data_IF_193898702727
#
_entry.id   IF_193898702727
#
_cell.length_a   1.000
_cell.length_b   1.000
_cell.length_c   1.000
_cell.angle_alpha   90.00
_cell.angle_beta   90.00
_cell.angle_gamma   90.00
#
_symmetry.space_group_name_H-M   'P 1'
#
loop_
_entity.id
_entity.type
_entity.pdbx_description
1 polymer ?
#
# COMPACT_ATOMS: atom_id res chain seq x y z
N UNK A 1 -1.32 -7.13 24.39
CA UNK A 1 -0.13 -7.29 24.86
C UNK A 1 -0.01 -7.55 22.59
N UNK A 2 1.18 -6.81 22.40
CA UNK A 2 1.60 -7.22 21.06
C UNK A 2 2.12 -8.19 20.89
N UNK A 3 1.90 -9.20 19.88
CA UNK A 3 2.27 -10.51 19.50
C UNK A 3 3.31 -9.73 18.96
N UNK A 4 3.85 -11.02 18.39
CA UNK A 4 5.23 -10.78 17.52
C UNK A 4 5.29 -11.29 15.79
N UNK A 5 3.88 -10.82 15.57
CA UNK A 5 3.36 -10.90 14.52
C UNK A 5 4.22 -9.86 13.23
N UNK A 6 4.43 -10.28 12.25
CA UNK A 6 5.14 -9.51 11.31
C UNK A 6 4.20 -8.26 10.68
N UNK A 7 4.37 -7.41 9.99
CA UNK A 7 3.57 -6.46 9.51
C UNK A 7 3.45 -6.35 8.32
N UNK A 8 2.40 -6.10 7.59
CA UNK A 8 2.34 -6.28 5.85
C UNK A 8 1.39 -4.80 6.11
N UNK A 9 2.16 -3.78 4.91
CA UNK A 9 1.20 -2.55 4.49
C UNK A 9 1.20 -2.54 3.37
N UNK A 10 -0.70 -2.72 2.75
CA UNK A 10 -0.73 -2.22 1.56
C UNK A 10 -1.14 -0.91 1.11
N UNK A 11 -0.69 -0.44 0.25
CA UNK A 11 -0.41 0.93 -0.30
C UNK A 11 -1.09 0.88 -1.36
N UNK A 12 -2.84 1.72 -1.80
CA UNK A 12 -3.05 1.78 -2.77
C UNK A 12 -4.34 2.96 -2.91
N UNK A 13 -4.76 3.43 -4.37
CA UNK A 13 -4.88 4.87 -4.26
C UNK A 13 -6.96 4.60 -4.39
N UNK A 14 -7.22 3.36 -4.29
CA UNK A 14 -8.39 2.74 -4.41
C UNK A 14 -9.42 1.71 -3.24
N UNK A 15 -9.40 1.83 -2.69
CA UNK A 15 -10.19 1.32 -1.86
C UNK A 15 -11.85 0.40 -2.33
N UNK A 16 -12.08 1.10 -3.05
CA UNK A 16 -13.12 0.23 -3.87
C UNK A 16 -12.50 -1.27 -4.67
N UNK A 17 -11.82 -1.23 -5.49
CA UNK A 17 -10.78 -2.15 -6.27
C UNK A 17 -10.16 -2.51 -5.73
N UNK A 18 -9.78 -2.26 -4.60
CA UNK A 18 -8.83 -3.76 -3.23
C UNK A 18 -10.23 -4.44 -2.30
N UNK A 19 -11.10 -3.87 -2.15
CA UNK A 19 -12.10 -4.76 -1.77
C UNK A 19 -12.74 -5.50 -2.39
N UNK A 20 -13.19 -5.12 -3.75
CA UNK A 20 -13.83 -6.28 -4.49
C UNK A 20 -12.66 -6.97 -5.27
N UNK A 21 -11.32 -6.81 -5.36
CA UNK A 21 -10.37 -7.96 -6.22
C UNK A 21 -9.23 -8.31 -5.20
N UNK A 22 -9.48 -7.75 -3.90
CA UNK A 22 -8.31 -8.53 -3.43
C UNK A 22 -8.70 -8.73 -1.85
N UNK A 23 -10.00 -8.72 -1.70
CA UNK A 23 -10.86 -8.85 0.12
C UNK A 23 -10.13 -9.99 0.39
N UNK A 24 -10.20 -11.04 -0.52
CA UNK A 24 -9.37 -12.49 0.11
C UNK A 24 -8.71 -12.85 0.34
N UNK A 25 -7.48 -11.98 -0.25
CA UNK A 25 -6.20 -12.08 -0.22
C UNK A 25 -5.58 -11.37 1.60
N UNK A 26 -6.68 -10.32 1.47
CA UNK A 26 -6.95 -9.58 2.66
C UNK A 26 -6.97 -10.24 4.26
N UNK A 27 -8.10 -11.03 4.07
CA UNK A 27 -8.48 -12.17 4.84
C UNK A 27 -7.26 -13.23 5.12
N UNK A 28 -7.21 -13.65 4.00
CA UNK A 28 -6.13 -14.33 4.58
C UNK A 28 -4.50 -13.91 5.17
N UNK A 29 -4.43 -12.84 4.48
CA UNK A 29 -3.19 -12.41 5.41
C UNK A 29 -3.20 -11.87 6.86
N UNK A 30 -4.57 -11.66 7.11
CA UNK A 30 -4.74 -11.01 8.55
C UNK A 30 -4.83 -12.94 9.22
N UNK A 31 -4.60 -14.07 8.98
CA UNK A 31 -4.47 -14.74 9.44
C UNK A 31 -3.05 -14.59 10.37
N UNK A 32 -2.26 -14.46 9.93
CA UNK A 32 -0.88 -14.36 10.02
C UNK A 32 -0.29 -13.37 10.23
N UNK A 33 -0.45 -12.16 9.89
CA UNK A 33 0.32 -10.83 10.03
C UNK A 33 -0.56 -9.85 10.60
N UNK A 34 -0.20 -8.52 10.90
CA UNK A 34 -0.63 -7.43 11.07
C UNK A 34 -1.10 -6.82 9.88
N UNK A 35 -1.87 -6.22 9.41
CA UNK A 35 -2.32 -6.27 7.97
C UNK A 35 -2.64 -4.17 8.28
N UNK A 36 -2.19 -3.47 7.55
CA UNK A 36 -2.72 -1.76 7.87
C UNK A 36 -2.62 -1.62 5.87
N UNK A 37 -3.83 -1.17 5.97
CA UNK A 37 -4.08 -0.53 5.09
C UNK A 37 -3.96 1.17 4.47
N UNK A 38 -3.32 1.64 3.83
CA UNK A 38 -3.05 3.00 3.20
C UNK A 38 -4.06 3.30 1.99
N UNK A 39 -4.74 4.19 1.93
CA UNK A 39 -5.71 4.45 0.74
C UNK A 39 -6.46 5.84 0.92
N UNK A 40 -6.90 6.73 -0.08
CA UNK A 40 -7.62 7.72 0.07
C UNK A 40 -9.57 6.81 0.94
N UNK A 41 -9.53 7.63 1.85
CA UNK A 41 -10.70 6.95 2.42
C UNK A 41 -12.22 7.36 1.10
N UNK A 42 -12.48 6.64 0.37
CA UNK A 42 -13.68 6.68 -0.65
C UNK A 42 -14.02 5.86 -0.81
N UNK A 43 -15.00 5.53 -0.22
CA UNK A 43 -16.00 3.98 -0.62
C UNK A 43 -15.75 3.13 0.55
N UNK A 44 -15.05 1.82 0.72
CA UNK A 44 -14.49 0.89 1.08
C UNK A 44 -14.20 1.10 2.56
N UNK A 45 -13.51 1.91 2.58
CA UNK A 45 -12.61 2.44 3.98
C UNK A 45 -13.04 1.28 5.15
N UNK A 46 -14.18 2.03 5.28
CA UNK A 46 -15.32 1.51 6.32
C UNK A 46 -15.19 -0.36 6.60
N UNK A 47 -15.76 -0.66 5.50
CA UNK A 47 -15.82 -2.36 5.18
C UNK A 47 -14.78 -3.05 5.65
N UNK A 48 -13.24 -2.43 5.41
CA UNK A 48 -12.19 -2.64 5.86
C UNK A 48 -12.06 -2.96 7.56
N UNK A 49 -12.20 -1.29 7.96
CA UNK A 49 -12.16 -1.03 9.31
C UNK A 49 -12.98 -2.23 9.94
N UNK A 50 -14.26 -2.57 9.53
CA UNK A 50 -15.02 -3.31 10.21
C UNK A 50 -14.28 -4.16 10.38
N UNK A 51 -14.30 -5.07 9.38
CA UNK A 51 -13.06 -6.29 9.35
C UNK A 51 -11.65 -6.42 10.61
N UNK A 52 -11.78 -5.30 11.26
CA UNK A 52 -10.73 -5.35 11.97
C UNK A 52 -9.53 -4.36 11.63
N UNK A 53 -9.31 -4.05 10.32
CA UNK A 53 -8.19 -3.47 10.04
C UNK A 53 -8.01 -2.70 10.05
N UNK A 54 -6.66 -2.14 10.10
CA UNK A 54 -5.79 -0.82 10.84
C UNK A 54 -5.97 0.15 9.51
N UNK A 55 -6.63 1.06 8.87
CA UNK A 55 -6.69 2.18 7.84
C UNK A 55 -6.18 3.52 7.83
N UNK A 56 -5.22 3.94 7.31
CA UNK A 56 -4.76 5.31 7.37
C UNK A 56 -5.21 5.30 6.23
N UNK A 57 -5.77 7.08 6.29
CA UNK A 57 -6.07 7.68 5.18
C UNK A 57 -4.97 8.16 4.33
N UNK A 58 -4.80 8.53 3.02
CA UNK A 58 -3.53 8.51 2.35
C UNK A 58 -4.16 9.45 1.32
N UNK A 59 -4.46 11.00 1.11
CA UNK A 59 -5.10 11.74 0.58
C UNK A 59 -4.11 11.80 -0.83
N UNK A 60 -4.87 11.48 -1.89
CA UNK A 60 -3.49 11.56 -3.37
C UNK A 60 -4.36 11.88 -4.23
N UNK A 61 -3.84 12.66 -5.30
CA UNK A 61 -5.03 12.47 -6.80
C UNK A 61 -4.45 11.32 -7.40
N UNK A 62 -5.75 10.72 -8.40
CA UNK A 62 -5.40 9.44 -8.53
C UNK A 62 -5.12 9.61 -10.15
N UNK A 63 -5.21 10.49 -10.51
CA UNK A 63 -4.79 10.67 -11.87
C UNK A 63 -3.98 11.89 -11.87
N UNK A 64 -3.14 12.34 -13.48
CA UNK A 64 -2.34 13.13 -13.63
C UNK A 64 -1.14 13.69 -12.66
N UNK A 65 -0.33 14.20 -12.78
CA UNK A 65 0.93 14.78 -12.33
C UNK A 65 1.16 16.13 -11.95
N UNK A 66 0.85 16.00 -10.62
CA UNK A 66 1.22 17.53 -9.62
C UNK A 66 2.55 16.94 -8.74
N UNK A 67 3.37 17.95 -9.57
CA UNK A 67 5.15 17.70 -8.81
C UNK A 67 5.00 17.99 -7.02
N UNK A 68 4.28 18.76 -6.59
CA UNK A 68 3.83 19.07 -5.37
C UNK A 68 3.10 18.38 -4.49
N UNK A 69 2.07 17.94 -4.74
CA UNK A 69 1.31 16.78 -4.23
C UNK A 69 2.15 15.61 -4.15
N UNK A 70 2.59 15.21 -5.73
CA UNK A 70 3.34 13.70 -5.16
C UNK A 70 4.88 13.56 -4.85
N UNK A 71 5.45 14.41 -4.07
CA UNK A 71 6.43 15.49 -3.38
C UNK A 71 5.93 14.55 -1.80
N UNK A 72 5.02 15.55 -2.16
CA UNK A 72 3.87 14.87 -0.40
C UNK A 72 3.81 14.07 -0.20
N UNK A 73 2.64 13.03 -0.99
CA UNK A 73 2.56 11.95 -1.05
C UNK A 73 3.48 11.09 -1.13
N UNK A 74 4.91 11.30 -1.42
CA UNK A 74 5.79 10.44 -1.05
C UNK A 74 6.50 10.42 0.33
N UNK A 75 6.84 11.76 0.77
CA UNK A 75 7.26 11.95 2.13
C UNK A 75 6.08 11.52 2.93
N UNK A 76 4.54 11.56 2.54
CA UNK A 76 3.44 10.84 3.66
C UNK A 76 3.84 8.97 3.54
N UNK A 77 4.27 8.76 2.34
CA UNK A 77 4.61 7.13 2.59
C UNK A 77 6.21 7.19 3.44
N UNK A 78 6.79 7.97 3.05
CA UNK A 78 7.80 7.49 4.48
C UNK A 78 7.74 7.53 5.69
N UNK A 79 6.76 8.28 6.19
CA UNK A 79 6.52 8.55 7.43
C UNK A 79 6.14 7.43 7.78
N UNK A 80 4.70 7.12 7.34
CA UNK A 80 3.75 6.30 8.09
C UNK A 80 4.82 4.59 7.91
N UNK A 81 5.79 4.81 6.93
CA UNK A 81 6.59 3.56 6.18
C UNK A 81 7.70 3.22 7.95
N UNK A 82 7.80 4.29 8.24
CA UNK A 82 8.72 4.07 9.61
C UNK A 82 7.90 4.35 10.91
N UNK A 83 6.89 4.82 10.70
CA UNK A 83 5.94 4.48 11.68
C UNK A 83 5.27 3.38 12.44
N UNK A 84 4.95 2.68 11.20
CA UNK A 84 4.21 1.99 11.12
C UNK A 84 5.46 0.26 11.16
N UNK A 85 6.54 0.97 11.25
CA UNK A 85 7.53 -0.44 10.77
C UNK A 85 7.54 -1.59 10.31
N UNK A 86 6.52 -1.43 8.91
CA UNK A 86 6.76 -2.48 8.28
C UNK A 86 7.60 -3.60 7.87
N UNK A 87 6.82 -4.85 7.56
CA UNK A 87 8.20 -5.67 7.46
C UNK A 87 8.00 -6.23 5.96
N UNK A 88 6.89 -6.08 4.90
CA UNK A 88 6.92 -6.34 3.78
C UNK A 88 5.21 -5.20 3.53
N UNK A 89 5.72 -4.39 2.09
CA UNK A 89 5.04 -3.30 1.97
C UNK A 89 4.13 -4.23 0.29
N UNK A 90 2.86 -3.95 0.12
CA UNK A 90 2.45 -4.49 -0.97
C UNK A 90 1.70 -3.57 -1.68
N UNK A 91 1.85 -2.99 -2.83
CA UNK A 91 1.31 -1.65 -3.98
C UNK A 91 0.76 -1.95 -4.64
N UNK A 92 -0.35 -0.97 -5.07
CA UNK A 92 -1.57 -1.57 -6.07
C UNK A 92 -1.46 0.15 -6.48
N UNK A 93 -1.58 -0.17 -7.73
CA UNK A 93 -1.58 1.36 -9.00
C UNK A 93 -0.27 2.25 -8.97
N UNK A 94 -0.75 3.10 -9.95
CA UNK A 94 0.35 3.85 -10.60
C UNK A 94 1.11 4.87 -9.37
N UNK A 95 0.99 4.98 -8.66
CA UNK A 95 1.35 5.89 -7.23
C UNK A 95 2.15 5.54 -6.71
N UNK A 96 0.90 4.27 -5.83
CA UNK A 96 1.54 3.46 -4.65
C UNK A 96 2.49 2.60 -5.15
N UNK A 97 2.57 2.55 -6.32
CA UNK A 97 3.57 1.50 -6.78
C UNK A 97 4.90 2.41 -7.43
N UNK A 98 5.08 3.44 -7.54
CA UNK A 98 5.88 4.43 -7.80
C UNK A 98 6.72 4.75 -6.26
N UNK A 99 5.93 5.58 -6.05
CA UNK A 99 6.34 6.72 -4.17
C UNK A 99 6.59 5.66 -3.82
N UNK A 100 5.47 4.77 -3.39
CA UNK A 100 5.48 3.61 -2.49
C UNK A 100 7.23 2.74 -2.14
N UNK A 101 7.38 2.49 -4.01
CA UNK A 101 8.53 1.65 -3.88
C UNK A 101 9.37 2.33 -3.88
N UNK A 102 9.84 3.62 -4.17
CA UNK A 102 10.76 4.36 -3.96
C UNK A 102 11.20 4.41 -2.37
N UNK A 103 10.09 4.58 -1.66
CA UNK A 103 10.59 5.16 -0.23
C UNK A 103 10.65 3.05 0.50
N UNK A 104 10.58 2.39 -0.30
CA UNK A 104 10.72 1.03 0.40
C UNK A 104 11.80 0.95 0.27
N UNK A 105 12.54 1.16 -1.16
CA UNK A 105 14.01 0.57 -1.39
C UNK A 105 14.47 1.98 -0.43
N UNK A 106 14.29 3.13 -0.35
CA UNK A 106 15.15 3.86 0.53
C UNK A 106 15.32 3.69 1.76
N UNK A 107 14.38 3.48 2.76
CA UNK A 107 14.20 2.45 4.25
C UNK A 107 14.69 0.78 3.84
N UNK A 108 14.67 0.60 3.05
CA UNK A 108 15.41 -1.32 2.77
C UNK A 108 14.16 -1.73 3.17
N UNK A 109 12.78 -1.75 2.85
CA UNK A 109 11.93 -2.75 3.01
C UNK A 109 11.24 -3.46 1.82
N UNK A 110 11.25 -4.84 1.88
CA UNK A 110 10.57 -5.58 0.72
C UNK A 110 9.17 -4.91 0.26
N UNK A 111 9.26 -5.17 -0.79
CA UNK A 111 7.88 -4.90 -1.21
C UNK A 111 7.80 -5.23 -2.77
N UNK A 112 6.16 -5.98 -3.09
CA UNK A 112 5.43 -6.23 -4.35
C UNK A 112 5.35 -5.29 -4.85
N UNK A 113 4.99 -4.49 -6.37
CA UNK A 113 4.27 -4.24 -6.91
C UNK A 113 3.60 -4.60 -7.67
N UNK A 114 2.22 -4.38 -7.88
CA UNK A 114 1.69 -5.32 -9.21
C UNK A 114 0.66 -4.07 -9.64
N UNK A 115 1.41 -4.40 -10.82
CA UNK A 115 1.47 -3.95 -12.44
C UNK A 115 0.05 -3.89 -12.78
N UNK A 116 -0.54 -3.60 -12.92
CA UNK A 116 -2.44 -3.58 -13.75
C UNK A 116 -2.12 -3.21 -14.75
N UNK A 117 -3.04 -3.36 -15.61
CA UNK A 117 -3.31 -3.12 -16.82
C UNK A 117 -2.31 -3.33 -17.89
N UNK A 118 -1.17 -4.24 -17.74
CA UNK A 118 0.09 -4.68 -17.97
C UNK A 118 0.05 -5.64 -18.63
N UNK A 119 -1.46 -6.32 -18.59
CA UNK A 119 -1.37 -7.92 -18.99
C UNK A 119 -0.81 -8.95 -17.95
N UNK A 120 0.29 -9.72 -18.27
CA UNK A 120 0.84 -10.35 -17.59
C UNK A 120 2.45 -9.83 -17.21
N UNK A 121 2.84 -8.75 -17.70
CA UNK A 121 4.08 -7.97 -17.75
C UNK A 121 3.73 -7.57 -15.96
N UNK A 122 5.40 -8.21 -15.75
CA UNK A 122 5.41 -7.56 -14.16
C UNK A 122 6.65 -7.76 -14.02
N UNK A 123 7.41 -6.33 -13.67
CA UNK A 123 8.67 -6.57 -13.84
C UNK A 123 9.34 -6.03 -12.19
N UNK A 124 9.54 -6.43 -11.24
CA UNK A 124 9.98 -5.76 -10.03
C UNK A 124 10.81 -4.29 -10.10
N UNK A 125 10.83 -3.50 -9.55
CA UNK A 125 11.14 -2.00 -9.51
C UNK A 125 12.85 -2.35 -9.19
N UNK A 126 13.30 -3.44 -8.56
CA UNK A 126 14.78 -3.38 -8.02
C UNK A 126 15.44 -4.29 -9.37
N UNK A 127 14.79 -4.36 -10.20
CA UNK A 127 15.56 -5.23 -11.36
C UNK A 127 15.31 -4.17 -11.92
N UNK A 128 14.93 -2.79 -12.38
CA UNK A 128 14.85 -2.08 -13.60
C UNK A 128 15.93 -0.78 -12.92
N UNK A 129 16.84 -0.82 -12.14
CA UNK A 129 18.18 0.06 -11.85
C UNK A 129 19.48 -0.48 -12.43
#
# INVERSE_FOLDING_TARGET
MKNNRKKVMILTNHSYMLYRFRKELIEELMKNYDVVLSMPFVGHHEDFINMGLRCIETKMERRGVNPIHDFSLMKFYKKILQEENSDLVITYSIKPNVYGGLMCEKLNIPFYANVQGLGTAFIPFHLLR
#
